data_IF_863073330643
#
_entry.id   IF_863073330643
#
_cell.length_a   1.000
_cell.length_b   1.000
_cell.length_c   1.000
_cell.angle_alpha   90.00
_cell.angle_beta   90.00
_cell.angle_gamma   90.00
#
_symmetry.space_group_name_H-M   'P 1'
#
loop_
_entity.id
_entity.type
_entity.pdbx_description
1 polymer ?
#
# COMPACT_ATOMS: atom_id res chain seq x y z
N UNK A 1 19.67 -0.48 -21.34
CA UNK A 1 20.60 0.34 -20.54
C UNK A 1 22.13 0.52 -21.35
N UNK A 2 22.58 1.25 -21.42
CA UNK A 2 23.73 1.44 -22.68
C UNK A 2 24.40 2.03 -21.99
N UNK A 3 24.54 2.64 -20.68
CA UNK A 3 25.89 3.42 -19.84
C UNK A 3 25.63 2.34 -18.53
N UNK A 4 26.98 2.18 -18.31
CA UNK A 4 27.15 1.50 -17.33
C UNK A 4 26.74 2.54 -15.59
N UNK A 5 26.27 2.69 -14.83
CA UNK A 5 26.00 3.73 -14.11
C UNK A 5 27.57 3.51 -13.38
N UNK A 6 28.38 4.78 -13.83
CA UNK A 6 29.93 4.68 -12.83
C UNK A 6 29.69 5.49 -11.82
N UNK A 7 28.75 5.94 -11.40
CA UNK A 7 27.84 6.81 -10.01
C UNK A 7 28.64 6.12 -8.44
N UNK A 8 29.79 5.83 -8.08
CA UNK A 8 30.32 5.67 -7.37
C UNK A 8 29.54 6.16 -6.18
N UNK A 9 28.25 5.67 -5.37
CA UNK A 9 27.23 6.22 -4.53
C UNK A 9 28.13 5.82 -3.36
N UNK A 10 28.31 6.55 -2.24
CA UNK A 10 29.11 6.51 -1.22
C UNK A 10 28.30 5.36 -0.31
N UNK A 11 28.13 4.53 0.01
CA UNK A 11 27.27 3.41 1.09
C UNK A 11 26.83 4.52 2.36
N UNK A 12 25.62 5.23 2.68
CA UNK A 12 26.08 6.09 3.72
C UNK A 12 25.74 5.55 4.93
N UNK A 13 25.15 4.06 5.35
CA UNK A 13 25.58 3.31 6.27
C UNK A 13 26.21 2.86 7.07
N UNK A 14 27.49 2.90 5.97
CA UNK A 14 28.89 3.03 7.03
C UNK A 14 29.67 4.23 7.49
N UNK A 15 28.66 5.50 7.35
CA UNK A 15 29.01 6.76 8.27
C UNK A 15 28.58 6.86 9.45
N UNK A 16 29.59 6.94 10.15
CA UNK A 16 28.75 7.05 11.88
C UNK A 16 27.35 8.02 12.11
N UNK A 17 27.30 9.31 12.06
CA UNK A 17 26.36 10.53 12.01
C UNK A 17 24.96 10.05 11.47
N UNK A 18 25.36 9.08 10.00
CA UNK A 18 23.64 8.76 9.48
C UNK A 18 23.44 7.44 10.53
N UNK A 19 24.15 6.54 10.55
CA UNK A 19 23.44 5.85 11.72
C UNK A 19 23.19 6.47 13.06
N UNK A 20 23.97 6.87 13.55
CA UNK A 20 23.11 7.88 14.81
C UNK A 20 22.24 8.47 14.73
N UNK A 21 21.82 9.29 13.58
CA UNK A 21 20.81 10.11 13.08
C UNK A 21 19.36 8.88 12.80
N UNK A 22 19.71 7.99 12.10
CA UNK A 22 18.91 6.49 12.34
C UNK A 22 18.10 6.01 13.67
N UNK A 23 19.37 5.86 14.63
CA UNK A 23 19.26 5.62 15.80
C UNK A 23 18.23 6.28 16.83
N UNK A 24 18.72 7.85 16.82
CA UNK A 24 17.89 9.19 17.45
C UNK A 24 16.35 9.28 16.68
N UNK A 25 16.20 8.73 15.16
CA UNK A 25 14.77 8.86 15.12
C UNK A 25 14.20 7.57 15.18
N UNK A 26 14.75 6.15 15.10
CA UNK A 26 13.96 5.51 15.77
C UNK A 26 13.69 5.33 16.97
N UNK A 27 14.75 5.84 17.65
CA UNK A 27 14.75 5.93 19.36
C UNK A 27 13.04 6.78 19.82
N UNK A 28 13.07 7.92 19.14
CA UNK A 28 12.55 8.71 19.65
C UNK A 28 10.50 8.50 18.80
N UNK A 29 10.54 7.77 17.80
CA UNK A 29 9.58 7.51 17.42
C UNK A 29 8.81 6.18 18.86
N UNK A 30 9.65 4.97 18.68
CA UNK A 30 9.18 4.56 19.86
C UNK A 30 9.22 4.76 21.21
N UNK A 31 10.00 6.04 21.67
CA UNK A 31 9.77 6.32 22.53
C UNK A 31 8.50 7.13 23.13
N UNK A 32 7.81 7.47 21.78
CA UNK A 32 6.36 8.13 21.74
C UNK A 32 5.52 7.24 22.11
N UNK A 33 5.37 5.98 21.38
CA UNK A 33 4.72 5.10 21.22
C UNK A 33 4.79 4.02 23.16
N UNK A 34 3.50 3.57 23.92
CA UNK A 34 3.72 2.74 24.89
C UNK A 34 3.86 1.47 24.12
N UNK A 35 4.97 0.85 24.58
CA UNK A 35 5.06 -0.60 24.43
C UNK A 35 4.86 -1.54 25.26
N UNK A 36 5.11 -0.98 26.49
CA UNK A 36 5.11 -1.84 27.89
C UNK A 36 4.27 -2.65 28.24
N UNK A 37 2.64 -2.52 27.94
CA UNK A 37 2.04 -3.66 27.52
C UNK A 37 1.73 -4.54 26.33
N UNK A 38 2.55 -4.62 25.74
CA UNK A 38 3.08 -5.55 24.63
C UNK A 38 3.65 -6.58 24.43
N UNK A 39 3.87 -7.72 23.57
CA UNK A 39 4.43 -8.77 23.62
C UNK A 39 5.87 -8.40 24.04
N UNK A 40 5.92 -7.07 23.47
CA UNK A 40 7.66 -6.85 23.65
C UNK A 40 8.03 -6.55 24.65
N UNK A 41 7.08 -5.88 25.78
CA UNK A 41 7.35 -5.72 27.33
C UNK A 41 7.30 -6.56 27.69
N UNK A 42 6.34 -7.81 27.64
CA UNK A 42 7.12 -9.29 28.39
C UNK A 42 8.09 -9.76 28.07
N UNK A 43 8.43 -9.62 26.99
CA UNK A 43 9.84 -10.28 26.66
C UNK A 43 10.83 -9.71 27.43
N UNK A 44 10.76 -8.24 27.40
CA UNK A 44 11.68 -7.61 27.87
C UNK A 44 11.53 -7.78 29.29
N UNK A 45 10.35 -8.38 30.13
CA UNK A 45 10.44 -8.67 31.67
C UNK A 45 12.34 -8.70 32.08
N UNK A 46 12.84 -9.33 32.05
CA UNK A 46 14.11 -9.75 32.75
C UNK A 46 14.66 -8.15 32.74
N UNK A 47 14.73 -7.35 32.13
CA UNK A 47 15.57 -6.19 31.80
C UNK A 47 14.68 -5.12 32.95
N UNK A 48 13.07 -5.01 32.44
CA UNK A 48 12.35 -3.61 32.67
C UNK A 48 11.41 -3.76 34.02
N UNK A 49 11.68 -5.39 34.47
CA UNK A 49 10.73 -5.81 35.37
C UNK A 49 9.41 -6.28 35.34
N UNK A 50 8.39 -5.91 36.12
CA UNK A 50 6.81 -5.63 35.85
C UNK A 50 6.24 -5.08 34.88
N UNK A 51 5.95 -5.45 33.75
CA UNK A 51 5.40 -4.06 32.43
C UNK A 51 4.78 -3.50 32.62
N UNK A 52 3.80 -3.44 33.59
CA UNK A 52 3.06 -2.70 34.75
C UNK A 52 3.44 -1.73 35.47
N UNK A 53 4.63 -1.96 35.92
CA UNK A 53 5.04 -1.02 36.87
C UNK A 53 6.32 -0.38 36.81
N UNK A 54 6.85 -0.61 35.10
CA UNK A 54 7.95 -0.05 34.75
C UNK A 54 8.06 1.46 34.21
N UNK A 55 6.71 1.95 33.85
CA UNK A 55 6.76 3.49 33.60
C UNK A 55 7.16 4.25 32.85
N UNK A 56 7.94 5.15 32.52
CA UNK A 56 8.59 5.62 31.84
C UNK A 56 10.18 5.17 31.88
N UNK A 57 10.27 4.38 32.55
CA UNK A 57 11.81 3.52 32.61
C UNK A 57 11.32 2.16 31.41
N UNK A 58 10.49 1.49 31.68
CA UNK A 58 10.10 0.60 31.14
C UNK A 58 10.26 0.99 29.40
N UNK A 59 9.43 2.04 28.91
CA UNK A 59 9.54 2.39 27.80
C UNK A 59 10.45 2.98 26.60
N UNK A 60 11.57 3.86 28.03
CA UNK A 60 12.72 4.14 27.28
C UNK A 60 13.89 2.79 27.31
N UNK A 61 13.60 2.02 28.15
CA UNK A 61 14.54 0.96 27.91
C UNK A 61 14.14 -0.09 26.41
N UNK A 62 12.73 0.00 26.12
CA UNK A 62 12.28 -1.06 25.50
C UNK A 62 12.72 -0.06 23.82
N UNK A 63 12.14 1.10 23.91
CA UNK A 63 12.36 1.90 22.65
C UNK A 63 13.77 1.96 22.18
N UNK A 64 14.79 2.02 23.31
CA UNK A 64 16.72 2.01 23.21
C UNK A 64 16.80 0.54 22.78
N UNK A 65 16.63 -0.39 23.00
CA UNK A 65 16.79 -1.73 22.61
C UNK A 65 16.17 -2.04 20.85
N UNK A 66 14.49 -1.76 20.97
CA UNK A 66 14.23 -1.78 19.62
C UNK A 66 15.29 -1.23 18.13
N UNK A 67 15.07 0.60 18.77
CA UNK A 67 16.02 1.23 17.77
C UNK A 67 17.90 0.80 17.60
N UNK A 68 18.25 -0.07 18.67
CA UNK A 68 19.81 -0.82 18.60
C UNK A 68 19.70 -1.95 17.91
N UNK A 69 18.40 -2.48 18.29
CA UNK A 69 18.02 -3.69 16.84
C UNK A 69 17.77 -3.48 15.53
N UNK A 70 16.76 -2.17 15.34
CA UNK A 70 16.75 -1.81 14.08
C UNK A 70 18.01 -1.44 13.38
N UNK A 71 18.99 -0.73 13.81
CA UNK A 71 20.21 0.39 13.52
C UNK A 71 21.14 -0.93 13.47
N UNK A 72 20.88 -1.86 14.37
CA UNK A 72 22.50 -3.31 14.16
C UNK A 72 22.25 -3.84 12.50
N UNK A 73 20.63 -4.49 12.23
CA UNK A 73 20.22 -4.65 11.28
C UNK A 73 20.62 -4.28 10.65
N UNK A 74 19.71 -3.00 9.60
CA UNK A 74 20.41 -2.19 9.00
C UNK A 74 21.92 -2.05 8.82
N UNK A 75 22.79 -1.76 9.33
CA UNK A 75 24.20 -1.89 9.16
C UNK A 75 24.72 -3.31 8.78
N UNK A 76 24.35 -4.60 9.90
CA UNK A 76 24.54 -5.81 8.92
C UNK A 76 24.19 -6.08 7.77
N UNK A 77 23.08 -5.80 7.12
CA UNK A 77 22.26 -6.17 5.92
C UNK A 77 23.12 -5.16 4.97
N UNK A 78 23.96 -3.31 5.62
CA UNK A 78 24.60 -2.75 4.72
C UNK A 78 26.14 -3.52 4.24
N UNK A 79 27.29 -4.83 4.93
CA UNK A 79 27.68 -5.02 4.74
C UNK A 79 27.78 -6.42 3.45
N UNK A 80 25.69 -6.87 3.46
CA UNK A 80 26.01 -8.05 2.47
C UNK A 80 26.13 -7.65 0.81
N UNK A 81 26.11 -8.21 -0.04
CA UNK A 81 26.28 -7.73 -1.48
C UNK A 81 24.56 -7.46 -1.70
N UNK A 82 24.83 -6.86 -2.95
CA UNK A 82 23.35 -6.06 -3.42
C UNK A 82 22.26 -7.51 -3.39
N UNK A 83 22.44 -8.57 -4.30
CA UNK A 83 21.82 -9.56 -4.02
C UNK A 83 21.15 -9.88 -3.02
N UNK A 84 22.12 -10.22 -1.92
CA UNK A 84 21.96 -11.06 -0.57
C UNK A 84 20.85 -9.92 0.20
N UNK A 85 21.37 -8.17 0.19
CA UNK A 85 20.54 -7.58 1.07
C UNK A 85 19.15 -7.10 0.14
N UNK A 86 18.53 -7.30 -0.89
CA UNK A 86 17.59 -7.45 -1.58
C UNK A 86 17.20 -9.05 -0.79
N UNK A 87 17.49 -9.83 -0.63
CA UNK A 87 16.99 -11.19 0.20
C UNK A 87 16.64 -11.31 1.20
N UNK A 88 17.20 -10.82 2.05
CA UNK A 88 17.09 -10.04 3.45
C UNK A 88 16.21 -9.49 3.51
N UNK A 89 15.63 -8.70 3.14
CA UNK A 89 14.78 -7.05 2.89
C UNK A 89 13.54 -7.62 3.44
N UNK A 90 13.68 -8.75 1.70
CA UNK A 90 12.11 -9.12 1.27
C UNK A 90 11.96 -10.27 2.66
N UNK A 91 12.86 -10.85 3.24
CA UNK A 91 12.36 -12.28 3.51
C UNK A 91 11.79 -10.88 5.08
N UNK A 92 12.66 -10.16 5.48
CA UNK A 92 11.92 -9.80 7.02
C UNK A 92 10.41 -8.83 6.59
N UNK A 93 10.58 -8.21 5.55
CA UNK A 93 9.24 -7.41 5.45
C UNK A 93 7.99 -9.04 5.30
N UNK A 94 8.50 -9.94 4.26
CA UNK A 94 7.68 -11.01 4.15
C UNK A 94 7.10 -11.42 6.20
N UNK A 95 8.00 -11.61 6.60
CA UNK A 95 8.20 -12.11 8.35
C UNK A 95 7.25 -10.93 9.26
N UNK A 96 6.95 -9.78 8.37
CA UNK A 96 6.80 -8.59 9.12
C UNK A 96 4.93 -8.70 8.83
N UNK A 97 4.79 -8.85 7.22
CA UNK A 97 3.67 -9.11 7.02
C UNK A 97 2.97 -10.33 8.02
N UNK A 98 3.35 -11.13 7.94
CA UNK A 98 3.19 -12.63 8.48
C UNK A 98 2.72 -12.23 9.93
N UNK A 99 3.28 -11.36 10.67
CA UNK A 99 3.49 -11.20 12.01
C UNK A 99 1.85 -10.22 12.39
N UNK A 100 2.05 -9.29 11.13
CA UNK A 100 0.83 -8.32 11.43
C UNK A 100 -0.49 -8.92 10.99
N UNK A 101 -0.78 -10.18 9.97
CA UNK A 101 -1.51 -10.65 9.94
C UNK A 101 -1.60 -12.13 10.94
N UNK A 102 -1.16 -12.22 11.69
CA UNK A 102 -1.04 -12.84 13.00
C UNK A 102 -2.08 -12.10 14.17
N UNK A 103 -1.63 -10.82 14.03
CA UNK A 103 -2.78 -10.22 14.98
C UNK A 103 -4.20 -10.34 14.69
N UNK A 104 -4.45 -10.70 13.51
CA UNK A 104 -6.09 -10.25 13.14
C UNK A 104 -6.80 -11.82 13.79
N UNK A 105 -6.37 -12.46 14.53
CA UNK A 105 -7.45 -13.39 14.88
C UNK A 105 -7.82 -14.42 14.09
N UNK A 106 -6.95 -14.70 12.70
CA UNK A 106 -7.71 -15.73 11.65
C UNK A 106 -8.02 -17.14 11.81
N UNK A 107 -9.50 -17.02 11.42
CA UNK A 107 -10.45 -18.28 11.35
C UNK A 107 -9.73 -19.59 10.34
N UNK A 108 -8.76 -20.11 10.39
CA UNK A 108 -8.83 -20.95 9.49
C UNK A 108 -9.31 -21.96 8.98
N UNK A 109 -10.30 -22.31 9.48
CA UNK A 109 -11.25 -23.44 9.08
C UNK A 109 -12.11 -22.58 8.37
N UNK A 110 -13.01 -21.39 8.60
CA UNK A 110 -13.69 -20.82 7.79
C UNK A 110 -12.96 -20.12 6.53
N UNK A 111 -11.80 -20.07 6.56
CA UNK A 111 -11.05 -19.53 5.26
C UNK A 111 -11.08 -20.87 4.48
N UNK A 112 -10.75 -21.74 4.92
CA UNK A 112 -10.89 -22.98 3.75
C UNK A 112 -11.71 -23.42 3.58
N UNK A 113 -12.99 -23.54 4.58
CA UNK A 113 -14.32 -23.66 3.81
C UNK A 113 -14.72 -22.76 2.24
N UNK A 114 -14.43 -21.47 3.14
CA UNK A 114 -14.90 -20.33 1.74
C UNK A 114 -13.81 -20.41 0.54
N UNK A 115 -12.78 -20.85 0.62
CA UNK A 115 -11.45 -20.56 -0.36
C UNK A 115 -11.70 -21.16 -2.06
N UNK A 116 -12.59 -22.23 -2.10
CA UNK A 116 -13.25 -22.52 -3.30
C UNK A 116 -14.14 -21.64 -3.64
N UNK A 117 -15.25 -21.16 -3.21
CA UNK A 117 -16.17 -19.96 -3.26
C UNK A 117 -15.16 -19.03 -4.12
N UNK A 118 -14.32 -17.98 -3.19
CA UNK A 118 -13.22 -17.23 -3.33
C UNK A 118 -12.91 -17.54 -4.79
N UNK A 119 -12.18 -18.77 -5.35
CA UNK A 119 -11.34 -19.36 -6.71
C UNK A 119 -12.16 -19.38 -7.28
N UNK A 120 -13.28 -19.78 -7.31
CA UNK A 120 -14.23 -20.35 -8.40
C UNK A 120 -15.47 -18.87 -8.60
N UNK A 121 -15.75 -17.87 -7.82
CA UNK A 121 -16.68 -17.21 -8.15
C UNK A 121 -16.15 -15.49 -8.14
N UNK A 122 -15.39 -15.85 -6.84
CA UNK A 122 -14.18 -14.28 -6.69
C UNK A 122 -13.44 -13.84 -7.72
N UNK A 123 -12.76 -15.05 -8.30
CA UNK A 123 -11.69 -14.77 -9.06
C UNK A 123 -12.24 -14.40 -10.45
N UNK A 124 -13.10 -15.36 -11.09
CA UNK A 124 -13.94 -15.38 -11.89
C UNK A 124 -14.75 -13.77 -12.04
N UNK A 125 -15.41 -13.32 -10.95
CA UNK A 125 -15.95 -12.04 -11.05
C UNK A 125 -15.10 -11.00 -11.40
N UNK A 126 -13.81 -10.84 -10.80
CA UNK A 126 -12.54 -9.76 -10.86
C UNK A 126 -12.40 -10.07 -11.99
N UNK A 127 -11.98 -10.90 -12.43
CA UNK A 127 -11.64 -11.06 -13.93
C UNK A 127 -12.67 -10.61 -15.22
N UNK A 128 -13.63 -10.91 -14.80
CA UNK A 128 -15.16 -10.76 -15.79
C UNK A 128 -15.22 -9.37 -15.52
N UNK A 129 -15.29 -8.81 -14.58
CA UNK A 129 -15.39 -6.87 -14.27
C UNK A 129 -14.45 -5.94 -14.67
N UNK A 130 -13.43 -7.07 -14.62
CA UNK A 130 -11.89 -5.94 -15.38
C UNK A 130 -11.74 -6.04 -16.43
N UNK A 131 -11.81 -7.27 -17.05
CA UNK A 131 -11.94 -7.09 -18.32
C UNK A 131 -12.50 -6.44 -19.49
N UNK A 132 -13.89 -6.38 -18.63
CA UNK A 132 -14.91 -5.66 -19.41
C UNK A 132 -14.34 -4.30 -19.53
N UNK A 133 -14.39 -3.59 -17.98
CA UNK A 133 -13.81 -2.52 -17.61
C UNK A 133 -12.75 -1.80 -18.97
N UNK A 134 -11.32 -2.30 -18.52
CA UNK A 134 -10.27 -2.23 -19.61
C UNK A 134 -11.02 -1.82 -20.82
N UNK A 135 -11.47 -2.94 -21.43
CA UNK A 135 -11.82 -2.74 -22.88
C UNK A 135 -12.42 -1.04 -23.38
N UNK A 136 -13.64 -1.24 -22.40
CA UNK A 136 -14.47 -0.26 -22.12
C UNK A 136 -13.47 1.35 -21.63
N UNK A 137 -12.39 1.57 -20.95
CA UNK A 137 -11.80 2.03 -20.38
C UNK A 137 -10.67 2.38 -21.78
N UNK A 138 -10.05 1.57 -22.28
CA UNK A 138 -9.29 1.89 -23.67
C UNK A 138 -9.99 2.22 -24.93
N UNK A 139 -11.06 2.05 -25.00
CA UNK A 139 -12.37 2.81 -25.92
C UNK A 139 -12.49 4.30 -25.80
N UNK A 140 -12.86 4.37 -24.41
CA UNK A 140 -13.19 6.01 -23.54
C UNK A 140 -11.27 6.47 -23.94
N UNK A 141 -10.31 6.38 -23.63
CA UNK A 141 -9.04 6.91 -23.71
C UNK A 141 -8.56 6.82 -24.92
N UNK A 142 -8.82 6.12 -26.16
CA UNK A 142 -8.63 6.84 -27.46
C UNK A 142 -9.16 7.38 -27.96
N UNK A 143 -10.42 7.52 -27.47
CA UNK A 143 -11.88 8.84 -28.20
C UNK A 143 -11.26 10.29 -27.51
N UNK A 144 -11.08 10.20 -26.00
CA UNK A 144 -10.29 11.21 -25.33
C UNK A 144 -9.03 11.69 -25.88
N UNK A 145 -8.48 10.85 -26.19
CA UNK A 145 -6.63 11.27 -26.37
C UNK A 145 -6.99 11.93 -28.12
N UNK A 146 -7.78 11.49 -28.62
CA UNK A 146 -8.12 11.93 -30.09
C UNK A 146 -8.84 13.32 -30.02
N UNK A 147 -9.75 13.50 -29.01
CA UNK A 147 -10.59 14.97 -28.75
C UNK A 147 -9.20 15.83 -28.23
N UNK A 148 -8.49 15.55 -27.20
CA UNK A 148 -7.43 16.48 -26.88
C UNK A 148 -6.31 16.72 -27.97
N UNK A 149 -6.43 15.86 -28.83
CA UNK A 149 -5.27 15.94 -29.78
C UNK A 149 -6.04 16.99 -31.06
N UNK A 150 -7.25 17.26 -30.72
CA UNK A 150 -8.13 17.80 -31.81
C UNK A 150 -8.21 19.44 -31.99
N UNK A 151 -7.71 20.28 -32.93
CA UNK A 151 -7.66 21.71 -33.06
C UNK A 151 -8.97 21.76 -32.51
N UNK A 152 -10.06 21.23 -32.88
CA UNK A 152 -11.20 21.94 -32.15
C UNK A 152 -11.76 22.07 -30.81
N UNK A 153 -11.84 23.49 -30.28
CA UNK A 153 -11.82 23.76 -29.11
C UNK A 153 -12.94 22.83 -27.90
N UNK A 154 -14.41 22.86 -28.79
CA UNK A 154 -15.41 22.00 -27.96
C UNK A 154 -15.37 20.24 -27.70
N UNK A 155 -14.19 19.64 -29.06
CA UNK A 155 -13.91 18.67 -28.20
C UNK A 155 -12.77 18.23 -27.22
N UNK A 156 -11.56 19.29 -27.22
CA UNK A 156 -10.98 19.41 -26.30
C UNK A 156 -11.42 19.76 -24.83
N UNK A 157 -12.62 20.52 -24.85
CA UNK A 157 -12.67 20.98 -24.08
C UNK A 157 -13.09 19.88 -23.09
N UNK A 158 -14.53 19.23 -23.69
CA UNK A 158 -15.40 18.04 -23.25
C UNK A 158 -14.30 17.21 -22.88
N UNK A 159 -12.96 16.57 -23.75
CA UNK A 159 -12.03 15.66 -23.13
C UNK A 159 -11.32 16.22 -21.61
N UNK A 160 -10.94 17.57 -21.77
CA UNK A 160 -10.16 18.18 -20.68
C UNK A 160 -11.31 18.39 -19.97
N UNK A 161 -12.57 18.38 -19.86
CA UNK A 161 -13.68 17.90 -18.19
C UNK A 161 -13.74 17.16 -18.17
N UNK A 162 -14.28 15.72 -18.63
CA UNK A 162 -14.15 14.55 -18.49
C UNK A 162 -12.69 13.78 -17.75
N UNK A 163 -11.36 14.20 -17.91
CA UNK A 163 -10.35 13.48 -17.74
C UNK A 163 -10.01 14.37 -16.25
N UNK A 164 -10.29 15.57 -16.61
CA UNK A 164 -10.26 16.50 -15.15
C UNK A 164 -11.08 15.80 -14.07
N UNK A 165 -12.32 15.97 -14.16
CA UNK A 165 -13.55 15.52 -13.44
C UNK A 165 -13.44 14.15 -12.98
N UNK A 166 -13.06 13.32 -13.76
CA UNK A 166 -12.75 12.01 -13.42
C UNK A 166 -11.84 10.94 -12.50
N UNK A 167 -10.56 11.69 -12.66
CA UNK A 167 -9.39 11.83 -12.19
C UNK A 167 -9.44 12.75 -10.63
N UNK A 168 -10.01 13.78 -10.56
CA UNK A 168 -10.47 14.06 -9.33
C UNK A 168 -11.19 13.69 -8.12
N UNK A 169 -12.32 12.92 -8.62
CA UNK A 169 -12.91 12.15 -7.83
C UNK A 169 -11.96 10.82 -7.27
N UNK A 170 -12.29 10.45 -6.00
CA UNK A 170 -12.13 9.09 -5.49
C UNK A 170 -13.10 7.97 -6.07
N UNK A 171 -12.36 7.05 -6.86
CA UNK A 171 -13.12 6.02 -7.22
C UNK A 171 -14.36 5.23 -6.76
N UNK A 172 -14.22 5.06 -5.16
CA UNK A 172 -15.21 4.47 -4.23
C UNK A 172 -16.26 5.90 -4.29
N UNK A 173 -16.20 6.67 -4.64
CA UNK A 173 -17.22 7.88 -4.82
C UNK A 173 -17.68 7.32 -6.05
N UNK A 174 -17.06 7.44 -7.23
CA UNK A 174 -17.73 7.28 -8.43
C UNK A 174 -18.64 5.73 -8.24
N UNK A 175 -18.34 4.92 -7.68
CA UNK A 175 -18.90 3.65 -7.51
C UNK A 175 -20.31 3.97 -6.52
N UNK A 176 -20.28 5.04 -5.82
CA UNK A 176 -21.80 5.06 -4.79
C UNK A 176 -22.50 6.05 -5.41
N UNK A 177 -21.98 6.95 -6.42
CA UNK A 177 -22.50 7.77 -7.12
C UNK A 177 -23.63 6.76 -8.28
N UNK A 178 -22.88 5.68 -8.87
CA UNK A 178 -23.69 5.18 -10.16
C UNK A 178 -24.67 4.07 -8.90
N UNK A 179 -24.34 3.54 -8.25
CA UNK A 179 -24.87 2.26 -7.57
C UNK A 179 -26.00 2.84 -6.68
N UNK A 180 -25.53 4.36 -5.98
CA UNK A 180 -26.69 4.87 -4.82
C UNK A 180 -27.41 6.14 -5.71
N UNK A 181 -26.53 7.15 -6.22
CA UNK A 181 -27.22 7.85 -6.83
C UNK A 181 -28.16 8.14 -8.17
N UNK A 182 -27.60 6.97 -9.14
CA UNK A 182 -28.28 6.76 -10.47
C UNK A 182 -29.83 6.26 -10.10
N UNK A 183 -29.81 5.14 -8.94
CA UNK A 183 -31.43 4.75 -8.44
C UNK A 183 -32.43 6.11 -8.09
N UNK A 184 -32.15 7.55 -7.53
CA UNK A 184 -32.53 8.20 -7.42
C UNK A 184 -33.13 9.15 -8.41
N UNK A 185 -32.44 9.33 -9.74
CA UNK A 185 -32.88 9.50 -11.11
C UNK A 185 -34.01 8.49 -11.90
N UNK A 186 -34.27 7.19 -11.06
CA UNK A 186 -34.94 5.95 -11.59
C UNK A 186 -34.49 5.60 -12.45
N UNK A 187 -33.20 5.33 -12.59
CA UNK A 187 -31.96 3.93 -12.90
C UNK A 187 -31.64 3.17 -11.98
N UNK A 188 -31.92 2.28 -12.28
CA UNK A 188 -31.49 1.00 -11.09
C UNK A 188 -30.18 0.23 -11.20
N UNK A 189 -29.55 0.32 -11.35
CA UNK A 189 -27.57 -0.05 -11.71
C UNK A 189 -27.38 -1.61 -10.90
N UNK A 190 -27.81 -2.59 -11.21
CA UNK A 190 -26.76 -3.50 -10.63
C UNK A 190 -25.62 -3.21 -10.30
N UNK A 191 -25.20 -4.01 -8.72
CA UNK A 191 -23.77 -3.64 -8.39
C UNK A 191 -22.25 -3.97 -9.15
N UNK A 192 -22.48 -5.33 -10.81
CA UNK A 192 -21.90 -5.97 -11.55
C UNK A 192 -21.41 -4.77 -12.00
N UNK A 193 -22.67 -4.21 -13.28
CA UNK A 193 -22.82 -3.13 -14.01
C UNK A 193 -21.93 -1.91 -13.50
N UNK A 194 -22.36 -1.59 -11.92
CA UNK A 194 -22.34 -0.06 -11.87
C UNK A 194 -20.58 -0.17 -11.41
N UNK A 195 -19.92 -1.49 -11.16
CA UNK A 195 -18.69 -1.54 -11.13
C UNK A 195 -18.09 -1.28 -12.18
N UNK A 196 -18.07 -2.07 -13.08
CA UNK A 196 -18.21 -1.52 -14.60
C UNK A 196 -18.02 -0.62 -15.43
N UNK A 197 -18.95 0.53 -14.89
CA UNK A 197 -19.08 1.96 -15.15
C UNK A 197 -17.91 2.89 -14.44
N UNK A 198 -17.88 2.24 -13.54
CA UNK A 198 -17.26 3.64 -12.39
C UNK A 198 -15.67 3.01 -12.68
N UNK A 199 -15.06 1.80 -12.92
CA UNK A 199 -14.14 1.48 -13.52
C UNK A 199 -13.18 1.74 -14.61
N UNK A 200 -14.16 1.48 -15.85
CA UNK A 200 -14.23 2.15 -17.23
C UNK A 200 -14.20 3.78 -17.09
N UNK A 201 -15.13 4.36 -16.42
CA UNK A 201 -14.82 6.09 -16.55
C UNK A 201 -13.97 6.46 -15.94
N UNK A 202 -13.06 5.69 -14.76
CA UNK A 202 -11.89 5.83 -13.89
C UNK A 202 -10.93 5.87 -14.76
N UNK A 203 -10.94 4.59 -14.97
CA UNK A 203 -9.42 4.33 -15.99
C UNK A 203 -8.97 4.82 -17.06
N UNK A 204 -10.57 4.87 -17.94
CA UNK A 204 -10.34 5.53 -19.50
C UNK A 204 -10.18 7.18 -19.40
N UNK A 205 -10.09 7.92 -18.05
CA UNK A 205 -9.81 9.00 -17.92
C UNK A 205 -8.53 8.94 -17.79
N UNK A 206 -8.08 8.55 -16.67
CA UNK A 206 -6.51 7.99 -16.97
C UNK A 206 -5.74 7.78 -17.64
N UNK A 207 -5.98 6.17 -18.73
CA UNK A 207 -5.69 6.13 -19.96
C UNK A 207 -5.35 7.39 -20.84
N UNK A 208 -6.02 8.51 -21.21
CA UNK A 208 -6.75 9.73 -21.90
C UNK A 208 -5.12 10.46 -22.28
N UNK A 209 -4.35 10.45 -21.16
CA UNK A 209 -3.30 11.32 -21.38
C UNK A 209 -2.21 10.32 -21.90
#
# INVERSE_FOLDING_TARGET
MLYPDTVEAEVLVHKPWFVATMFGVVFAIFLAFNLTSTSFGELMRPVIGEPSQSGLYGRFAIAFVIALLFVLNVVLIGFASLRVQIAIVWFELLLLFLAFFATFHLSLPFIREKLPFLISQGVVTTLYVSAISIIIASLIAILGAVAKLSTNGFAYAIASFYTSFFRGLPLLMQVYLIYLGLPQLGFVVGAVPAGILALSLCYGAYMTE
#
